data_IF_163526896792
#
_entry.id   IF_163526896792
#
_cell.length_a   1.000
_cell.length_b   1.000
_cell.length_c   1.000
_cell.angle_alpha   90.00
_cell.angle_beta   90.00
_cell.angle_gamma   90.00
#
_symmetry.space_group_name_H-M   'P 1'
#
loop_
_entity.id
_entity.type
_entity.pdbx_description
1 polymer ?
#
# COMPACT_ATOMS: atom_id res chain seq x y z
N UNK A 1 -31.87 46.52 16.92
CA UNK A 1 -31.67 44.90 17.69
C UNK A 1 -31.22 44.50 15.93
N UNK A 2 -30.13 43.54 16.11
CA UNK A 2 -29.79 43.26 15.44
C UNK A 2 -29.52 41.74 15.36
N UNK A 3 -30.25 41.05 14.40
CA UNK A 3 -30.09 39.46 15.13
C UNK A 3 -29.75 38.73 13.41
N UNK A 4 -28.08 39.04 13.80
CA UNK A 4 -27.24 37.98 13.01
C UNK A 4 -27.63 36.83 12.90
N UNK A 5 -28.22 35.78 11.82
CA UNK A 5 -28.27 34.78 11.72
C UNK A 5 -27.31 33.82 11.29
N UNK A 6 -25.85 33.86 11.70
CA UNK A 6 -24.80 33.15 11.22
C UNK A 6 -25.40 31.46 11.06
N UNK A 7 -25.81 31.07 9.67
CA UNK A 7 -26.08 29.74 9.53
C UNK A 7 -24.28 29.47 9.41
N UNK A 8 -24.06 28.46 9.98
CA UNK A 8 -22.71 27.63 9.99
C UNK A 8 -22.95 26.35 8.87
N UNK A 9 -22.70 26.43 7.74
CA UNK A 9 -22.98 25.47 6.83
C UNK A 9 -21.92 24.75 7.44
N UNK A 10 -22.26 23.60 7.98
CA UNK A 10 -21.28 22.64 7.92
C UNK A 10 -21.15 22.19 6.65
N UNK A 11 -20.26 22.10 5.79
CA UNK A 11 -19.76 21.39 4.59
C UNK A 11 -19.86 20.23 4.99
N UNK A 12 -20.26 18.46 4.57
CA UNK A 12 -19.73 17.84 4.87
C UNK A 12 -18.52 17.54 3.73
N UNK A 13 -17.21 18.00 4.02
CA UNK A 13 -16.09 17.24 3.81
C UNK A 13 -16.07 15.69 3.67
N UNK A 14 -16.67 15.28 2.80
CA UNK A 14 -16.46 13.93 2.14
C UNK A 14 -15.54 13.33 1.69
N UNK A 15 -14.25 13.45 2.65
CA UNK A 15 -12.85 13.25 2.43
C UNK A 15 -13.57 11.68 2.16
N UNK A 16 -14.01 11.30 0.75
CA UNK A 16 -13.46 10.56 -0.61
C UNK A 16 -12.44 10.09 -0.05
N UNK A 17 -11.60 9.15 0.38
CA UNK A 17 -10.33 8.58 0.64
C UNK A 17 -11.25 7.15 -0.74
N UNK A 18 -10.96 7.89 -1.88
CA UNK A 18 -10.07 7.30 -3.46
C UNK A 18 -9.08 6.13 -2.99
N UNK A 19 -9.83 4.96 -3.00
CA UNK A 19 -8.26 3.84 -3.04
C UNK A 19 -7.47 4.15 -4.08
N UNK A 20 -6.30 5.38 -3.62
CA UNK A 20 -5.23 5.88 -4.64
C UNK A 20 -4.43 4.64 -4.21
N UNK A 21 -4.31 3.57 -5.13
CA UNK A 21 -3.38 2.83 -5.23
C UNK A 21 -1.55 3.48 -5.82
N UNK A 22 -0.48 4.11 -5.36
CA UNK A 22 0.62 4.14 -5.47
C UNK A 22 1.26 3.51 -5.95
N UNK A 23 1.61 2.93 -7.80
CA UNK A 23 2.10 2.13 -8.04
C UNK A 23 3.61 2.20 -8.28
N UNK A 24 4.53 1.75 -8.15
CA UNK A 24 5.97 1.30 -8.80
C UNK A 24 5.91 1.41 -9.96
N UNK A 25 7.45 2.02 -10.37
CA UNK A 25 7.70 2.19 -11.93
C UNK A 25 7.92 1.10 -12.70
N UNK A 26 7.95 0.77 -13.53
CA UNK A 26 8.82 -0.81 -13.88
C UNK A 26 9.91 -0.48 -14.54
N UNK A 27 10.63 -1.50 -13.69
CA UNK A 27 12.42 -1.72 -14.41
C UNK A 27 13.04 -2.43 -15.59
N UNK A 28 13.78 -2.39 -16.24
CA UNK A 28 14.48 -3.09 -16.95
C UNK A 28 14.72 -4.48 -16.08
N UNK A 29 14.32 -5.56 -16.64
CA UNK A 29 14.41 -6.79 -15.66
C UNK A 29 14.14 -7.04 -14.61
N UNK A 30 12.52 -6.19 -14.43
CA UNK A 30 11.41 -6.96 -13.31
C UNK A 30 10.81 -8.41 -13.13
N UNK A 31 10.87 -8.75 -12.33
CA UNK A 31 10.24 -10.57 -12.60
C UNK A 31 8.87 -10.33 -11.02
N UNK A 32 8.28 -10.07 -11.99
CA UNK A 32 6.95 -10.65 -10.52
C UNK A 32 5.59 -10.33 -11.62
N UNK A 33 4.98 -9.87 -10.75
CA UNK A 33 3.21 -9.73 -11.56
C UNK A 33 3.41 -7.78 -11.27
N UNK A 34 2.67 -7.42 -12.55
CA UNK A 34 2.30 -5.96 -13.13
C UNK A 34 2.03 -4.88 -11.54
N UNK A 35 2.63 -4.14 -11.43
CA UNK A 35 1.82 -3.44 -10.68
C UNK A 35 0.60 -2.60 -10.64
N UNK A 36 -0.32 -2.75 -11.93
CA UNK A 36 -1.43 -3.03 -11.77
C UNK A 36 -2.24 -4.50 -10.90
N UNK A 37 -1.84 -4.71 -11.28
CA UNK A 37 -2.46 -6.56 -10.64
C UNK A 37 -1.97 -6.61 -9.11
N UNK A 38 -1.05 -6.40 -9.01
CA UNK A 38 -0.64 -5.97 -7.43
C UNK A 38 -2.18 -5.26 -6.86
N UNK A 39 -2.47 -3.91 -7.64
CA UNK A 39 -3.20 -3.55 -7.43
C UNK A 39 -4.55 -3.27 -7.22
N UNK A 40 -4.81 -3.92 -8.03
CA UNK A 40 -6.17 -4.64 -8.13
C UNK A 40 -6.48 -5.47 -7.16
N UNK A 41 -5.29 -6.41 -6.81
CA UNK A 41 -5.54 -7.57 -5.98
C UNK A 41 -5.95 -6.60 -4.43
N UNK A 42 -5.08 -5.57 -3.95
CA UNK A 42 -4.98 -5.16 -2.84
C UNK A 42 -6.54 -4.49 -2.41
N UNK A 43 -7.05 -3.68 -4.20
CA UNK A 43 -8.36 -2.65 -3.56
C UNK A 43 -9.27 -4.00 -3.72
N UNK A 44 -8.98 -4.91 -4.36
CA UNK A 44 -10.47 -6.19 -4.27
C UNK A 44 -10.43 -6.52 -2.83
N UNK A 45 -9.33 -6.68 -1.51
CA UNK A 45 -9.25 -6.71 -0.42
C UNK A 45 -9.31 -5.76 0.51
N UNK A 46 -9.05 -4.71 0.49
CA UNK A 46 -9.23 -3.36 1.04
C UNK A 46 -9.95 -2.21 0.45
N UNK A 47 -11.47 -2.58 -0.02
CA UNK A 47 -11.86 -1.36 -0.49
C UNK A 47 -12.14 -0.46 0.55
N UNK A 48 -11.75 0.64 -0.29
CA UNK A 48 -11.57 2.06 0.44
C UNK A 48 -10.57 2.62 0.98
N UNK A 49 -9.76 1.50 1.19
CA UNK A 49 -8.01 1.90 1.34
C UNK A 49 -7.16 2.78 0.58
N UNK A 50 -6.07 3.33 1.57
CA UNK A 50 -5.20 4.07 0.83
C UNK A 50 -3.98 2.65 0.61
N UNK A 51 -3.49 2.84 -0.61
CA UNK A 51 -2.52 1.36 -0.93
C UNK A 51 -1.51 2.30 -1.82
N UNK A 52 -0.47 1.79 -1.16
CA UNK A 52 1.11 2.22 -1.71
C UNK A 52 2.05 0.81 -2.37
N UNK A 53 2.49 0.24 -3.50
CA UNK A 53 3.51 -0.59 -3.65
C UNK A 53 4.80 -0.08 -3.14
N UNK A 54 5.37 -0.46 -1.75
CA UNK A 54 6.35 0.02 -1.39
C UNK A 54 7.93 -0.70 -2.47
N UNK A 55 8.14 -1.83 -1.96
CA UNK A 55 8.98 -2.57 -2.70
C UNK A 55 8.93 -4.11 -3.36
N UNK A 56 9.81 -4.59 -4.05
CA UNK A 56 9.45 -6.11 -4.19
C UNK A 56 10.77 -6.77 -3.70
N UNK A 57 10.81 -8.10 -3.14
CA UNK A 57 12.16 -8.80 -3.47
C UNK A 57 11.72 -10.40 -4.07
N UNK A 58 12.36 -10.22 -5.07
CA UNK A 58 12.48 -11.69 -6.06
C UNK A 58 13.13 -12.85 -5.31
N UNK A 59 12.34 -13.83 -4.90
CA UNK A 59 12.45 -14.53 -3.70
C UNK A 59 13.18 -15.99 -4.61
N UNK A 60 12.65 -16.51 -5.79
CA UNK A 60 13.33 -17.36 -7.60
C UNK A 60 12.44 -16.86 -8.15
N UNK A 61 13.19 -17.45 -9.70
CA UNK A 61 12.79 -16.45 -10.56
C UNK A 61 10.61 -17.51 -10.84
N UNK A 62 10.14 -17.92 -9.77
CA UNK A 62 8.91 -18.36 -9.71
C UNK A 62 8.07 -17.91 -8.87
N UNK A 63 8.86 -17.14 -7.68
CA UNK A 63 7.88 -16.87 -6.65
C UNK A 63 8.54 -15.04 -5.96
N UNK A 64 7.80 -14.42 -6.34
CA UNK A 64 7.86 -12.74 -5.24
C UNK A 64 7.40 -12.63 -4.28
N UNK A 65 7.98 -11.34 -2.88
CA UNK A 65 7.29 -11.36 -2.21
C UNK A 65 7.15 -9.32 -2.93
N UNK A 66 5.69 -9.00 -2.78
CA UNK A 66 5.60 -7.57 -2.77
C UNK A 66 5.16 -7.03 -1.69
N UNK A 67 5.95 -6.23 -1.21
CA UNK A 67 5.54 -5.15 0.34
C UNK A 67 5.02 -4.21 -0.65
N UNK A 68 4.08 -3.67 0.37
CA UNK A 68 2.91 -2.67 0.49
C UNK A 68 2.26 -2.18 1.70
N UNK A 69 1.83 -0.85 1.45
CA UNK A 69 1.25 -0.23 2.86
C UNK A 69 -0.01 -0.23 2.15
N UNK A 70 -0.87 -0.46 2.93
CA UNK A 70 -2.80 -0.01 3.29
C UNK A 70 -2.98 0.73 4.65
N UNK A 71 -3.71 1.72 4.45
CA UNK A 71 -3.72 2.97 5.51
C UNK A 71 -2.46 3.16 6.25
N UNK A 72 -1.22 2.98 5.31
CA UNK A 72 0.16 3.09 6.68
C UNK A 72 0.45 1.58 7.33
N UNK A 73 -0.14 1.02 6.62
CA UNK A 73 0.48 -0.56 7.59
C UNK A 73 0.95 -1.38 6.66
N UNK A 74 2.16 -1.57 6.89
CA UNK A 74 2.84 -2.63 5.89
C UNK A 74 2.28 -3.90 5.70
N UNK A 75 1.84 -4.27 5.02
CA UNK A 75 1.86 -6.12 4.07
C UNK A 75 2.75 -6.73 3.31
N UNK A 76 3.13 -7.83 3.10
CA UNK A 76 3.83 -8.39 2.56
C UNK A 76 2.48 -9.88 1.77
N UNK A 77 3.10 -9.32 0.54
CA UNK A 77 1.27 -10.31 -0.21
C UNK A 77 2.97 -11.52 -1.10
N UNK A 78 2.78 -12.43 -1.10
CA UNK A 78 3.28 -13.78 -2.21
C UNK A 78 2.80 -13.75 -3.51
N UNK A 79 3.46 -14.40 -4.63
CA UNK A 79 2.89 -14.32 -5.85
C UNK A 79 3.88 -15.76 -6.35
N UNK A 80 3.42 -16.79 -6.85
CA UNK A 80 4.02 -17.18 -7.58
C UNK A 80 3.76 -17.74 -9.00
N UNK A 81 4.58 -17.79 -9.78
CA UNK A 81 4.40 -18.11 -11.23
C UNK A 81 3.84 -19.58 -11.82
N UNK A 82 2.59 -19.20 -12.15
CA UNK A 82 1.49 -20.19 -12.28
C UNK A 82 1.53 -20.64 -14.18
N UNK A 83 2.12 -21.39 -15.17
CA UNK A 83 2.27 -21.50 -16.26
C UNK A 83 3.16 -19.68 -16.68
N UNK A 84 2.14 -18.72 -16.92
CA UNK A 84 2.68 -17.60 -17.46
C UNK A 84 2.03 -16.83 -16.86
N UNK A 85 1.46 -16.74 -16.00
CA UNK A 85 0.87 -16.03 -15.00
C UNK A 85 1.11 -16.09 -13.19
N UNK A 86 1.38 -14.72 -13.04
CA UNK A 86 1.25 -14.59 -11.62
C UNK A 86 0.02 -14.74 -10.40
N UNK A 87 0.15 -15.66 -9.79
CA UNK A 87 -0.60 -15.94 -9.07
C UNK A 87 -0.64 -15.62 -7.31
N UNK A 88 -1.28 -14.83 -6.70
CA UNK A 88 -1.51 -14.53 -5.49
C UNK A 88 -1.18 -16.12 -4.58
N UNK A 89 -0.60 -16.24 -4.05
CA UNK A 89 -0.20 -17.44 -3.05
C UNK A 89 -1.05 -17.60 -1.74
N UNK A 90 -2.08 -17.53 -1.35
CA UNK A 90 -3.08 -17.21 -0.38
C UNK A 90 -2.98 -18.29 0.64
N UNK A 91 -1.98 -17.56 2.04
CA UNK A 91 -2.96 -18.15 3.51
C UNK A 91 -2.68 -16.61 3.55
N UNK A 92 -3.15 -15.83 3.73
CA UNK A 92 -3.30 -14.00 4.45
C UNK A 92 -2.12 -13.64 4.43
N UNK A 93 -2.32 -12.72 3.44
CA UNK A 93 -1.56 -11.51 3.47
C UNK A 93 -0.81 -11.31 5.36
N UNK A 94 0.04 -11.79 5.33
CA UNK A 94 1.01 -10.88 6.71
C UNK A 94 1.00 -9.90 6.99
N UNK A 95 0.38 -8.83 7.74
CA UNK A 95 0.97 -7.56 8.28
C UNK A 95 2.25 -8.15 8.80
N UNK A 96 3.35 -7.49 8.47
CA UNK A 96 4.79 -7.51 8.76
C UNK A 96 4.80 -6.55 9.77
N UNK A 97 4.66 -7.34 10.63
CA UNK A 97 5.04 -5.67 12.15
C UNK A 97 6.75 -5.44 11.61
N UNK A 98 6.65 -4.78 11.17
CA UNK A 98 8.09 -3.97 10.78
C UNK A 98 8.62 -2.88 12.16
N UNK A 99 9.33 -3.64 12.76
CA UNK A 99 10.03 -2.91 14.10
C UNK A 99 10.29 -1.33 13.69
N UNK A 100 9.53 -0.40 13.90
CA UNK A 100 9.60 1.33 13.76
C UNK A 100 10.82 0.90 14.78
N UNK A 101 12.00 0.77 13.95
CA UNK A 101 13.56 1.35 14.51
C UNK A 101 13.19 2.64 15.09
N UNK A 102 13.17 3.15 16.02
CA UNK A 102 13.32 4.98 16.18
C UNK A 102 14.25 5.59 15.55
N UNK A 103 14.61 5.97 14.18
CA UNK A 103 15.53 6.70 13.69
C UNK A 103 15.91 7.23 14.95
N UNK A 104 16.88 7.25 15.44
CA UNK A 104 17.76 8.19 16.51
C UNK A 104 18.80 8.88 15.59
N UNK A 105 17.93 10.35 15.73
CA UNK A 105 19.02 11.10 15.05
C UNK A 105 20.11 11.36 15.86
N UNK A 106 21.55 11.60 15.14
CA UNK A 106 22.66 11.51 16.07
C UNK A 106 22.17 12.80 16.92
N UNK A 107 22.56 13.12 18.35
CA UNK A 107 22.60 14.25 18.72
C UNK A 107 24.10 14.34 18.57
N UNK A 108 24.02 15.52 18.05
CA UNK A 108 25.68 15.95 17.63
C UNK A 108 25.75 16.75 19.08
N UNK A 109 26.35 15.98 20.77
CA UNK A 109 27.00 16.81 21.53
C UNK A 109 28.16 17.67 21.12
N UNK A 110 28.19 18.86 21.51
CA UNK A 110 29.24 19.98 21.40
C UNK A 110 30.45 19.29 21.90
#
# INVERSE_FOLDING_TARGET
>A
MIKHLLILATLPTSLTANAVCIKDQPEIGDIGPSSERVCEALARRFPEAAIAIEDRSIRSPTAVSVDASVDGKPISLTYVLSGYSWQLDEPGARIVDVPTTPVGLPVLDQ
#
